data_IF_855275231750
#
_entry.id   IF_855275231750
#
_cell.length_a   1.000
_cell.length_b   1.000
_cell.length_c   1.000
_cell.angle_alpha   90.00
_cell.angle_beta   90.00
_cell.angle_gamma   90.00
#
_symmetry.space_group_name_H-M   'P 1'
#
loop_
_entity.id
_entity.type
_entity.pdbx_description
1 polymer ?
#
# COMPACT_ATOMS: atom_id res chain seq x y z
N UNK A 1 -22.92 47.89 18.61
CA UNK A 1 -23.02 48.79 17.53
C UNK A 1 -22.59 48.26 15.71
N UNK A 2 -23.07 47.30 15.14
CA UNK A 2 -22.76 46.23 14.12
C UNK A 2 -22.85 47.27 12.56
N UNK A 3 -21.21 48.01 12.68
CA UNK A 3 -21.56 48.69 11.35
C UNK A 3 -21.05 47.37 9.82
N UNK A 4 -22.26 47.27 8.91
CA UNK A 4 -22.06 46.65 8.03
C UNK A 4 -21.11 47.76 6.91
N UNK A 5 -20.29 46.03 6.50
CA UNK A 5 -19.10 47.04 5.59
C UNK A 5 -20.10 46.39 4.11
N UNK A 6 -20.28 47.14 3.03
CA UNK A 6 -20.71 46.98 1.94
C UNK A 6 -19.88 46.66 0.87
N UNK A 7 -19.72 45.22 0.22
CA UNK A 7 -19.12 45.16 -0.23
C UNK A 7 -19.07 45.22 -1.92
N UNK A 8 -18.75 46.13 -2.90
CA UNK A 8 -18.94 46.65 -3.98
C UNK A 8 -18.01 45.69 -4.99
N UNK A 9 -18.70 45.09 -5.37
CA UNK A 9 -17.83 44.00 -6.83
C UNK A 9 -18.26 45.50 -7.58
N UNK A 10 -16.74 45.95 -7.86
CA UNK A 10 -16.78 46.14 -9.78
C UNK A 10 -16.24 45.28 -10.27
N UNK A 11 -17.27 44.39 -11.18
CA UNK A 11 -16.95 43.59 -12.48
C UNK A 11 -16.13 44.25 -13.62
N UNK A 12 -14.78 43.96 -13.20
CA UNK A 12 -13.93 44.33 -14.33
C UNK A 12 -13.84 43.23 -15.26
N UNK A 13 -14.24 43.60 -16.61
CA UNK A 13 -14.35 42.53 -17.42
C UNK A 13 -12.92 42.56 -17.93
N UNK A 14 -11.88 41.43 -17.96
CA UNK A 14 -10.37 41.56 -18.37
C UNK A 14 -10.00 40.39 -17.47
N UNK A 15 -9.61 39.60 -18.07
CA UNK A 15 -8.60 38.35 -17.69
C UNK A 15 -9.06 36.88 -17.60
N UNK A 16 -8.84 36.14 -18.88
CA UNK A 16 -8.86 34.69 -18.69
C UNK A 16 -8.48 34.28 -17.24
N UNK A 17 -9.34 34.43 -16.17
CA UNK A 17 -8.74 33.62 -15.11
C UNK A 17 -8.54 32.32 -14.97
N UNK A 18 -7.06 31.59 -15.14
CA UNK A 18 -6.76 30.42 -15.24
C UNK A 18 -7.34 29.86 -13.75
N UNK A 19 -8.38 28.71 -14.41
CA UNK A 19 -8.96 28.18 -13.24
C UNK A 19 -8.24 27.75 -12.56
N UNK A 20 -8.71 28.03 -10.82
CA UNK A 20 -7.59 27.13 -9.99
C UNK A 20 -7.20 26.09 -10.20
N UNK A 21 -6.16 25.36 -10.35
CA UNK A 21 -5.65 23.95 -10.47
C UNK A 21 -5.71 23.79 -9.40
N UNK A 22 -6.76 22.65 -8.46
CA UNK A 22 -6.68 22.87 -7.20
C UNK A 22 -5.65 21.19 -7.61
N UNK A 23 -4.99 21.17 -6.30
CA UNK A 23 -3.59 20.16 -6.74
C UNK A 23 -4.64 18.33 -6.15
N UNK A 24 -4.70 17.92 -7.01
CA UNK A 24 -5.63 16.46 -6.72
C UNK A 24 -4.84 15.38 -6.18
N UNK A 25 -4.83 14.74 -5.25
CA UNK A 25 -4.03 13.80 -4.96
C UNK A 25 -4.80 11.74 -5.50
N UNK A 26 -3.82 11.12 -5.49
CA UNK A 26 -4.36 9.83 -6.39
C UNK A 26 -3.83 8.77 -4.91
N UNK A 27 -5.09 7.87 -4.90
CA UNK A 27 -4.63 6.67 -4.26
C UNK A 27 -4.27 5.61 -5.66
N UNK A 28 -3.20 5.16 -5.04
CA UNK A 28 -2.60 4.07 -5.84
C UNK A 28 -3.13 2.61 -5.69
N UNK A 29 -4.13 1.98 -6.89
CA UNK A 29 -4.04 0.88 -6.18
C UNK A 29 -3.20 -0.41 -5.92
N UNK A 30 -4.33 -1.59 -5.28
CA UNK A 30 -3.61 -2.43 -4.41
C UNK A 30 -2.90 -3.14 -5.89
N UNK A 31 -2.21 -4.40 -4.93
CA UNK A 31 -1.08 -5.23 -6.07
C UNK A 31 -1.49 -6.61 -5.67
N UNK A 32 -2.07 -7.12 -6.72
CA UNK A 32 -1.77 -8.59 -6.65
C UNK A 32 -1.43 -8.91 -8.35
N UNK A 33 -1.39 -10.78 -8.39
CA UNK A 33 -1.20 -11.37 -9.60
C UNK A 33 -1.77 -11.59 -10.46
N UNK A 34 -3.76 -11.16 -10.52
CA UNK A 34 -4.68 -10.40 -11.23
C UNK A 34 -4.97 -9.41 -11.63
N UNK A 35 -4.44 -8.34 -10.71
CA UNK A 35 -4.35 -7.09 -10.75
C UNK A 35 -4.53 -6.54 -12.46
N UNK A 36 -5.39 -5.79 -13.03
CA UNK A 36 -5.12 -4.75 -14.45
C UNK A 36 -4.01 -4.00 -14.41
N UNK A 37 -3.88 -3.17 -13.16
CA UNK A 37 -3.08 -2.45 -13.01
C UNK A 37 -1.37 -2.77 -13.17
N UNK A 38 -0.72 -2.16 -14.14
CA UNK A 38 0.95 -2.92 -13.83
C UNK A 38 1.58 -1.95 -13.44
N UNK A 39 2.44 -2.31 -12.61
CA UNK A 39 2.69 -1.13 -11.80
C UNK A 39 4.77 -1.54 -12.37
N UNK A 40 4.98 -2.42 -11.85
CA UNK A 40 6.47 -2.89 -12.00
C UNK A 40 6.58 -3.61 -12.96
N UNK A 41 7.86 -2.99 -14.10
CA UNK A 41 8.27 -3.48 -15.21
C UNK A 41 8.59 -5.21 -15.02
N UNK A 42 9.37 -5.72 -13.54
CA UNK A 42 9.70 -6.93 -13.46
C UNK A 42 8.02 -7.86 -13.25
N UNK A 43 7.75 -8.96 -13.65
CA UNK A 43 6.21 -9.76 -13.56
C UNK A 43 6.62 -10.03 -12.25
N UNK A 44 7.79 -10.62 -11.98
CA UNK A 44 7.76 -11.57 -10.63
C UNK A 44 7.87 -10.73 -9.36
N UNK A 45 7.62 -9.45 -9.69
CA UNK A 45 7.40 -8.29 -8.40
C UNK A 45 5.85 -8.42 -7.95
N UNK A 46 4.75 -8.32 -8.84
CA UNK A 46 4.01 -9.32 -8.44
C UNK A 46 2.71 -10.76 -8.29
N UNK A 47 3.58 -11.48 -8.00
CA UNK A 47 3.47 -12.67 -8.44
C UNK A 47 3.00 -13.30 -6.96
N UNK A 48 2.44 -14.33 -6.89
CA UNK A 48 1.36 -15.15 -5.80
C UNK A 48 2.30 -14.72 -4.93
N UNK A 49 1.39 -15.56 -3.61
CA UNK A 49 2.48 -16.16 -2.49
C UNK A 49 2.70 -17.74 -2.92
N UNK A 50 3.43 -18.53 -2.49
CA UNK A 50 3.83 -19.74 -2.90
C UNK A 50 3.10 -20.65 -2.44
N UNK A 51 2.80 -21.39 -3.46
CA UNK A 51 1.48 -22.49 -3.31
C UNK A 51 2.33 -23.50 -3.63
N UNK A 52 2.07 -24.71 -1.99
CA UNK A 52 2.48 -25.89 -1.33
C UNK A 52 2.21 -27.09 -2.47
N UNK A 53 2.36 -28.09 -2.69
CA UNK A 53 2.18 -29.37 -3.83
C UNK A 53 2.79 -30.36 -3.75
N UNK A 54 2.74 -31.31 -3.28
CA UNK A 54 3.28 -32.79 -3.94
C UNK A 54 2.83 -33.02 -4.91
N UNK A 55 2.88 -34.50 -5.00
CA UNK A 55 2.50 -35.68 -5.97
C UNK A 55 1.05 -36.29 -5.43
N UNK A 56 0.41 -36.08 -6.13
CA UNK A 56 -0.99 -36.43 -5.89
C UNK A 56 -2.08 -35.60 -5.34
N UNK A 57 -1.19 -34.29 -4.70
CA UNK A 57 -2.27 -33.41 -4.06
C UNK A 57 -3.02 -32.66 -5.16
N UNK A 58 -3.79 -31.79 -4.23
CA UNK A 58 -4.79 -30.93 -4.84
C UNK A 58 -3.46 -29.75 -5.36
N UNK A 59 -4.19 -28.85 -5.82
CA UNK A 59 -3.43 -27.33 -6.54
C UNK A 59 -2.47 -26.60 -5.32
N UNK A 60 -3.20 -26.89 -3.91
CA UNK A 60 -3.06 -26.07 -2.84
C UNK A 60 -2.57 -27.36 -1.49
N UNK A 61 -1.60 -27.65 -1.14
CA UNK A 61 -2.01 -28.40 0.25
C UNK A 61 -1.83 -26.94 1.47
N UNK A 62 -1.78 -25.86 1.30
CA UNK A 62 -2.04 -25.05 2.32
C UNK A 62 -1.20 -25.15 3.60
N UNK A 63 -0.08 -25.38 3.16
CA UNK A 63 1.01 -25.64 4.36
C UNK A 63 1.84 -24.47 4.00
N UNK A 64 1.81 -23.62 3.42
CA UNK A 64 2.60 -22.54 2.90
C UNK A 64 3.74 -22.17 4.01
N UNK A 65 3.18 -21.84 5.32
CA UNK A 65 3.25 -21.37 6.43
C UNK A 65 4.55 -22.15 7.22
N UNK A 66 4.29 -23.71 6.99
CA UNK A 66 5.66 -24.73 7.17
C UNK A 66 6.89 -24.66 6.38
N UNK A 67 7.29 -23.70 5.32
CA UNK A 67 8.29 -24.20 4.57
C UNK A 67 9.19 -23.07 5.11
N UNK A 68 10.55 -24.02 5.35
CA UNK A 68 11.74 -22.93 5.59
C UNK A 68 12.20 -22.18 4.47
N UNK A 69 12.41 -20.62 5.00
CA UNK A 69 12.24 -19.69 3.61
C UNK A 69 13.16 -18.92 4.18
N UNK A 70 14.52 -17.80 3.08
CA UNK A 70 15.28 -17.27 3.92
C UNK A 70 14.61 -15.88 4.01
N UNK A 71 15.48 -14.95 4.45
CA UNK A 71 15.34 -14.08 4.95
C UNK A 71 14.24 -13.00 4.03
N UNK A 72 14.65 -12.76 2.38
CA UNK A 72 13.52 -12.52 1.65
C UNK A 72 12.39 -13.56 0.72
N UNK A 73 12.25 -14.33 1.81
CA UNK A 73 10.90 -15.04 1.93
C UNK A 73 10.72 -16.39 0.49
N UNK A 74 12.16 -16.20 -0.16
CA UNK A 74 12.55 -17.82 -0.93
C UNK A 74 12.50 -19.08 -0.30
N UNK A 75 12.28 -20.16 -0.76
CA UNK A 75 12.10 -21.49 -0.51
C UNK A 75 13.57 -21.89 -0.36
N UNK A 76 14.50 -22.48 0.64
CA UNK A 76 15.54 -22.57 1.23
C UNK A 76 16.19 -23.60 0.49
N UNK A 77 15.21 -24.23 0.00
CA UNK A 77 15.51 -25.85 -0.97
C UNK A 77 14.32 -26.67 -1.27
N UNK A 78 14.21 -26.97 -2.15
CA UNK A 78 12.78 -27.91 -3.35
C UNK A 78 12.92 -29.22 -3.26
N UNK A 79 12.73 -29.80 -3.30
CA UNK A 79 11.83 -30.42 -2.33
C UNK A 79 12.05 -30.01 -0.97
N UNK A 80 10.61 -29.70 -0.08
CA UNK A 80 10.93 -29.90 1.48
C UNK A 80 10.21 -30.86 2.20
N UNK A 81 10.51 -31.51 2.81
CA UNK A 81 9.97 -32.52 4.00
C UNK A 81 9.26 -32.34 4.41
N UNK A 82 7.80 -32.27 4.51
CA UNK A 82 6.77 -31.17 5.08
C UNK A 82 5.62 -32.74 5.51
N UNK A 83 5.14 -32.53 6.14
CA UNK A 83 4.20 -34.36 6.79
C UNK A 83 4.72 -35.01 6.09
N UNK A 84 6.19 -35.44 6.19
CA UNK A 84 6.17 -36.68 5.19
C UNK A 84 6.16 -36.88 3.90
N UNK A 85 6.39 -35.59 3.16
CA UNK A 85 5.75 -35.30 1.95
C UNK A 85 6.94 -34.59 1.22
N UNK A 86 7.46 -34.99 0.42
CA UNK A 86 8.08 -34.09 -0.71
C UNK A 86 7.96 -33.05 -1.15
N UNK A 87 7.47 -31.97 -0.41
CA UNK A 87 6.73 -30.72 -1.12
C UNK A 87 7.66 -30.15 -1.86
N UNK A 88 7.18 -29.50 -3.27
CA UNK A 88 7.37 -28.84 -3.85
C UNK A 88 6.05 -27.29 -3.84
N UNK A 89 7.19 -26.16 -4.94
CA UNK A 89 6.53 -24.87 -4.58
C UNK A 89 6.14 -24.38 -6.13
N UNK A 90 4.96 -23.91 -6.59
CA UNK A 90 4.62 -23.20 -7.24
C UNK A 90 3.94 -21.53 -7.12
N UNK A 91 4.41 -20.73 -8.26
CA UNK A 91 3.64 -19.48 -7.79
C UNK A 91 2.89 -19.15 -9.43
N UNK A 92 1.87 -17.81 -9.25
CA UNK A 92 1.43 -17.40 -10.17
C UNK A 92 1.46 -15.94 -10.61
N UNK A 93 1.84 -16.00 -11.71
CA UNK A 93 2.79 -14.88 -12.28
C UNK A 93 1.26 -13.77 -13.26
N UNK A 94 1.36 -12.72 -13.25
CA UNK A 94 0.39 -11.80 -13.73
C UNK A 94 0.50 -11.62 -15.56
N UNK A 95 -0.66 -12.14 -15.77
CA UNK A 95 -0.77 -12.60 -17.66
C UNK A 95 -1.69 -11.45 -17.80
N UNK A 96 -1.95 -10.48 -17.74
CA UNK A 96 -1.78 -9.14 -18.12
C UNK A 96 -1.04 -8.45 -19.19
N UNK A 97 0.64 -8.82 -18.45
CA UNK A 97 1.90 -8.39 -19.44
C UNK A 97 1.51 -8.95 -20.66
N UNK A 98 2.19 -8.23 -22.13
CA UNK A 98 2.16 -8.88 -23.42
C UNK A 98 3.39 -8.77 -23.92
N UNK A 99 3.87 -9.31 -24.30
CA UNK A 99 5.12 -9.85 -25.12
C UNK A 99 6.12 -10.91 -24.61
N UNK A 100 6.94 -11.02 -24.99
CA UNK A 100 8.18 -11.74 -24.60
C UNK A 100 9.12 -11.14 -23.47
N UNK A 101 9.40 -12.14 -22.54
CA UNK A 101 9.89 -11.52 -21.32
C UNK A 101 11.19 -13.02 -21.07
N UNK A 102 12.34 -12.11 -20.48
CA UNK A 102 13.17 -13.26 -20.40
C UNK A 102 12.91 -13.94 -18.38
N UNK A 103 12.85 -14.74 -18.33
CA UNK A 103 13.54 -15.48 -17.12
C UNK A 103 14.62 -15.85 -16.44
N UNK A 104 14.74 -15.23 -15.33
CA UNK A 104 16.49 -15.12 -14.54
C UNK A 104 16.12 -15.26 -13.37
N UNK A 105 17.09 -16.14 -12.84
CA UNK A 105 16.97 -16.43 -11.45
C UNK A 105 18.86 -16.66 -10.89
N UNK A 106 18.79 -16.48 -9.67
CA UNK A 106 20.03 -16.75 -8.88
C UNK A 106 19.52 -18.02 -8.53
N UNK A 107 21.20 -18.88 -8.06
CA UNK A 107 20.99 -20.37 -7.67
C UNK A 107 21.09 -21.68 -8.59
N UNK A 108 20.88 -22.58 -8.53
CA UNK A 108 20.73 -23.92 -8.88
C UNK A 108 19.09 -24.98 -8.40
N UNK A 109 18.66 -24.66 -9.65
CA UNK A 109 17.20 -25.66 -9.08
C UNK A 109 16.71 -25.67 -11.27
N UNK A 110 15.88 -26.62 -10.86
CA UNK A 110 14.60 -26.92 -11.99
C UNK A 110 12.99 -26.52 -12.12
N UNK A 111 12.80 -25.66 -12.87
CA UNK A 111 11.44 -25.37 -13.30
C UNK A 111 10.48 -25.76 -14.30
N UNK A 112 9.34 -25.98 -14.26
CA UNK A 112 8.00 -26.00 -14.96
C UNK A 112 7.21 -25.08 -15.34
N UNK A 113 6.56 -24.69 -16.92
CA UNK A 113 6.03 -23.67 -17.23
C UNK A 113 4.40 -23.84 -17.37
N UNK A 114 3.62 -23.59 -17.01
CA UNK A 114 2.44 -22.97 -17.97
C UNK A 114 2.33 -22.21 -18.67
N UNK A 115 2.93 -21.82 -19.09
CA UNK A 115 3.09 -20.69 -20.66
C UNK A 115 4.02 -20.59 -21.42
N UNK A 116 3.72 -20.50 -22.43
CA UNK A 116 4.56 -20.74 -23.42
C UNK A 116 6.11 -20.19 -23.67
N UNK A 117 7.08 -21.33 -23.97
CA UNK A 117 8.47 -20.90 -23.39
C UNK A 117 9.38 -21.13 -24.12
N UNK A 118 10.61 -20.92 -24.59
CA UNK A 118 11.86 -20.85 -25.63
C UNK A 118 12.97 -21.10 -24.58
N UNK A 119 13.47 -22.25 -24.91
CA UNK A 119 15.08 -22.27 -24.36
C UNK A 119 16.06 -21.34 -25.48
N UNK A 120 16.79 -21.02 -25.26
CA UNK A 120 18.14 -20.32 -25.83
C UNK A 120 19.14 -20.55 -25.04
N UNK A 121 20.34 -19.79 -25.86
CA UNK A 121 21.65 -20.21 -25.73
C UNK A 121 22.53 -19.28 -24.08
N UNK A 122 20.98 -17.94 -24.11
CA UNK A 122 21.31 -17.05 -23.15
C UNK A 122 19.97 -16.94 -22.06
N UNK A 123 19.84 -18.37 -22.52
CA UNK A 123 18.34 -18.57 -21.12
C UNK A 123 16.39 -18.71 -21.69
N UNK A 124 16.03 -18.83 -20.42
CA UNK A 124 14.45 -19.30 -21.12
C UNK A 124 13.75 -17.76 -20.96
N UNK A 125 12.71 -17.88 -21.94
CA UNK A 125 11.85 -16.81 -22.56
C UNK A 125 10.58 -17.49 -22.53
N UNK A 126 9.67 -16.88 -21.95
CA UNK A 126 8.25 -16.92 -22.03
C UNK A 126 7.64 -15.96 -22.81
N UNK A 127 6.17 -15.94 -22.90
CA UNK A 127 5.29 -15.25 -24.09
C UNK A 127 4.09 -15.21 -22.79
N UNK A 128 3.82 -13.49 -22.50
CA UNK A 128 2.70 -13.47 -21.99
C UNK A 128 1.73 -12.55 -22.80
N UNK A 129 0.10 -12.82 -22.89
CA UNK A 129 -0.57 -12.81 -23.98
C UNK A 129 -1.40 -11.03 -23.83
N UNK A 130 -1.36 -11.01 -22.28
CA UNK A 130 -2.28 -9.92 -21.79
C UNK A 130 -3.71 -10.18 -21.44
N UNK A 131 -4.02 -11.26 -21.61
CA UNK A 131 -5.33 -12.00 -21.39
C UNK A 131 -5.68 -11.94 -20.22
N UNK A 132 -4.56 -11.99 -19.08
CA UNK A 132 -5.37 -12.28 -17.40
C UNK A 132 -5.67 -13.88 -17.19
N UNK A 133 -5.16 -14.77 -18.09
CA UNK A 133 -5.52 -15.78 -18.10
C UNK A 133 -4.13 -16.77 -17.13
N UNK A 134 -4.74 -17.56 -16.25
CA UNK A 134 -4.00 -18.34 -15.26
C UNK A 134 -2.77 -19.27 -15.44
N UNK A 135 -1.51 -18.17 -15.22
CA UNK A 135 -0.26 -18.36 -15.83
C UNK A 135 0.66 -18.54 -14.38
N UNK A 136 1.34 -19.82 -14.51
CA UNK A 136 1.92 -20.65 -13.32
C UNK A 136 3.43 -20.64 -13.51
N UNK A 137 4.40 -20.55 -12.80
CA UNK A 137 5.60 -21.45 -12.46
C UNK A 137 6.14 -22.19 -11.27
N UNK A 138 6.39 -23.60 -11.83
CA UNK A 138 6.87 -24.67 -10.66
C UNK A 138 8.29 -24.42 -10.12
N UNK A 139 8.96 -24.32 -8.97
CA UNK A 139 10.01 -24.71 -8.58
C UNK A 139 10.36 -26.31 -8.44
N UNK A 140 10.36 -27.00 -9.36
CA UNK A 140 10.43 -28.63 -9.07
C UNK A 140 11.90 -29.06 -8.27
N UNK A 141 12.94 -28.10 -8.35
CA UNK A 141 14.39 -28.52 -7.55
C UNK A 141 14.73 -27.46 -7.10
N UNK A 142 15.46 -27.34 -5.69
CA UNK A 142 16.02 -26.41 -5.58
C UNK A 142 17.66 -26.86 -4.62
N UNK A 143 18.52 -26.43 -4.85
CA UNK A 143 19.49 -26.75 -4.23
C UNK A 143 19.80 -25.93 -2.83
N UNK A 144 19.49 -26.69 -1.55
CA UNK A 144 19.98 -26.02 -0.03
C UNK A 144 21.19 -24.94 0.25
N UNK A 145 22.36 -25.53 -0.50
CA UNK A 145 23.79 -24.56 -0.58
C UNK A 145 23.48 -23.67 -1.83
N UNK A 146 22.72 -23.28 -2.33
CA UNK A 146 22.77 -22.50 -3.53
C UNK A 146 21.32 -22.48 -4.34
N UNK A 147 20.27 -22.15 -3.14
CA UNK A 147 18.86 -22.09 -3.46
C UNK A 147 18.40 -21.14 -4.60
N UNK A 148 17.53 -21.39 -5.12
CA UNK A 148 17.17 -20.61 -6.54
C UNK A 148 16.40 -19.33 -5.30
N UNK A 149 16.62 -18.13 -5.94
CA UNK A 149 16.19 -16.95 -5.38
C UNK A 149 16.18 -15.64 -6.85
N UNK A 150 15.79 -14.41 -6.23
CA UNK A 150 16.14 -13.12 -7.02
C UNK A 150 15.78 -13.60 -8.58
N UNK A 151 14.72 -14.25 -8.28
CA UNK A 151 13.83 -14.39 -9.84
C UNK A 151 13.39 -13.49 -10.32
N UNK A 152 13.25 -13.28 -11.11
CA UNK A 152 12.91 -12.06 -12.49
C UNK A 152 12.74 -12.25 -13.53
N UNK A 153 11.45 -11.70 -14.02
CA UNK A 153 10.73 -11.96 -15.55
C UNK A 153 10.42 -10.78 -15.98
N UNK A 154 11.39 -10.09 -16.94
CA UNK A 154 11.51 -8.78 -17.39
C UNK A 154 11.42 -8.51 -18.71
N UNK A 155 10.77 -7.60 -19.62
CA UNK A 155 10.61 -7.56 -21.06
C UNK A 155 12.20 -7.96 -21.74
N UNK A 156 11.94 -8.60 -22.75
CA UNK A 156 12.98 -9.07 -23.78
C UNK A 156 14.04 -7.92 -24.01
N UNK A 157 13.31 -6.66 -23.71
CA UNK A 157 14.15 -5.28 -24.43
C UNK A 157 14.83 -4.88 -22.97
N UNK A 158 14.80 -5.77 -22.43
CA UNK A 158 15.87 -5.19 -21.21
C UNK A 158 16.41 -6.23 -20.25
N UNK A 159 17.26 -7.35 -21.21
CA UNK A 159 17.58 -8.47 -20.60
C UNK A 159 18.76 -8.35 -20.08
N UNK A 160 19.44 -7.65 -20.85
CA UNK A 160 20.93 -7.59 -20.55
C UNK A 160 21.07 -5.96 -19.28
N UNK A 161 20.21 -5.43 -19.29
CA UNK A 161 20.21 -3.89 -19.06
C UNK A 161 19.53 -3.33 -17.86
N UNK A 162 18.28 -4.65 -17.47
CA UNK A 162 17.60 -4.04 -16.59
C UNK A 162 18.14 -3.94 -15.02
N UNK A 163 18.23 -2.66 -14.39
CA UNK A 163 18.43 -2.41 -13.02
C UNK A 163 17.48 -2.24 -12.64
N UNK A 164 17.02 -2.51 -11.33
CA UNK A 164 15.82 -2.19 -10.51
C UNK A 164 16.42 -1.09 -9.40
N UNK A 165 17.49 -0.34 -9.64
CA UNK A 165 18.40 0.36 -8.64
C UNK A 165 17.73 2.21 -9.69
N UNK A 166 17.58 1.71 -10.96
CA UNK A 166 16.57 3.01 -12.24
C UNK A 166 15.58 2.87 -11.71
N UNK A 167 14.59 3.90 -11.07
CA UNK A 167 13.43 4.01 -11.03
C UNK A 167 12.71 3.76 -12.20
N UNK A 168 13.06 4.35 -13.37
CA UNK A 168 12.99 3.65 -14.72
C UNK A 168 12.94 2.74 -15.71
N UNK A 169 13.62 1.92 -14.62
CA UNK A 169 13.21 0.33 -14.93
C UNK A 169 12.20 -0.53 -13.84
N UNK A 170 12.78 0.22 -12.41
CA UNK A 170 11.82 -0.80 -11.94
C UNK A 170 10.35 -0.50 -11.90
N UNK A 171 9.89 0.30 -12.45
CA UNK A 171 8.00 1.25 -12.67
C UNK A 171 7.76 1.09 -14.30
N UNK A 172 6.92 0.91 -14.41
CA UNK A 172 5.92 0.48 -15.71
C UNK A 172 6.00 2.01 -16.01
N UNK A 173 6.26 2.19 -17.29
CA UNK A 173 6.27 3.67 -18.07
C UNK A 173 5.04 4.34 -18.27
N UNK A 174 3.76 3.00 -18.82
CA UNK A 174 2.90 3.89 -18.57
C UNK A 174 1.99 3.90 -17.56
N UNK A 175 2.21 3.40 -16.22
CA UNK A 175 2.28 3.87 -15.33
C UNK A 175 2.53 4.89 -14.54
N UNK A 176 3.85 5.26 -14.84
CA UNK A 176 4.38 6.16 -14.50
C UNK A 176 3.76 7.89 -15.30
N UNK A 177 3.50 7.98 -16.10
CA UNK A 177 2.87 8.79 -16.96
C UNK A 177 1.79 8.87 -16.54
N UNK A 178 0.99 7.87 -16.19
CA UNK A 178 -0.52 7.80 -15.80
C UNK A 178 -0.16 8.69 -14.48
N UNK A 179 0.52 9.16 -13.40
CA UNK A 179 0.95 9.39 -12.56
C UNK A 179 1.53 11.14 -12.59
N UNK A 180 1.50 11.58 -13.85
CA UNK A 180 1.96 12.87 -13.89
C UNK A 180 0.75 14.11 -13.37
N UNK A 181 -0.14 13.88 -13.80
CA UNK A 181 -1.38 14.74 -13.62
C UNK A 181 -1.40 14.89 -12.12
N UNK A 182 -1.12 14.14 -11.01
CA UNK A 182 -1.52 14.13 -9.69
C UNK A 182 -0.71 14.63 -8.62
N UNK A 183 -0.91 15.83 -8.11
CA UNK A 183 0.29 16.50 -7.15
C UNK A 183 0.37 15.37 -6.02
N UNK A 184 -0.20 14.59 -5.19
CA UNK A 184 0.29 13.88 -4.30
C UNK A 184 -0.77 12.05 -4.88
N UNK A 185 0.53 11.16 -4.32
CA UNK A 185 0.10 9.73 -4.34
C UNK A 185 -0.17 9.44 -2.90
N UNK A 186 -1.27 8.92 -2.76
CA UNK A 186 -1.63 8.15 -1.70
C UNK A 186 -1.11 6.60 -1.80
N UNK A 187 -0.72 5.95 -0.29
CA UNK A 187 -0.83 4.97 -0.40
C UNK A 187 -1.01 3.73 0.46
N UNK A 188 -2.18 3.57 0.31
CA UNK A 188 -3.33 3.12 1.92
C UNK A 188 -3.02 1.30 1.03
N UNK A 189 -3.66 1.49 -0.06
CA UNK A 189 -3.52 0.20 -0.60
C UNK A 189 -2.67 -1.36 -1.08
N UNK A 190 -1.65 0.03 -1.19
CA UNK A 190 0.31 -0.27 -1.77
C UNK A 190 0.41 -0.77 0.22
N UNK A 191 0.40 -0.02 1.02
CA UNK A 191 0.48 -0.67 2.28
C UNK A 191 0.08 -2.05 3.28
N UNK A 192 -0.79 -2.22 2.12
CA UNK A 192 -2.04 -3.11 2.86
C UNK A 192 -2.65 -2.77 3.75
N UNK A 193 -3.21 -1.06 3.98
CA UNK A 193 -3.32 -0.35 5.38
C UNK A 193 -4.75 -1.42 6.22
N UNK A 194 -5.84 -1.92 5.54
CA UNK A 194 -7.03 -2.73 5.94
C UNK A 194 -6.48 -3.86 6.36
N UNK A 195 -6.80 -4.25 7.69
CA UNK A 195 -6.60 -5.25 7.80
C UNK A 195 -5.41 -5.43 8.08
N UNK A 196 -4.18 -4.82 8.38
CA UNK A 196 -2.90 -5.11 8.61
C UNK A 196 -2.63 -5.97 9.47
N UNK A 197 -1.59 -6.65 9.28
CA UNK A 197 -0.73 -7.55 10.60
C UNK A 197 0.51 -6.90 10.84
N UNK A 198 0.64 -5.75 10.33
CA UNK A 198 2.13 -5.44 11.07
C UNK A 198 2.09 -4.57 12.08
N UNK A 199 3.05 -4.86 13.22
CA UNK A 199 3.25 -4.25 14.16
C UNK A 199 4.15 -3.73 14.39
N UNK A 200 5.47 -4.12 14.70
CA UNK A 200 6.79 -4.15 14.74
C UNK A 200 7.45 -3.85 13.35
N UNK A 201 8.61 -2.53 13.59
CA UNK A 201 9.07 -2.47 12.13
C UNK A 201 9.85 -3.38 11.55
N UNK A 202 10.24 -4.74 11.92
CA UNK A 202 10.51 -5.45 11.49
C UNK A 202 9.89 -6.61 10.62
N UNK A 203 8.14 -6.19 11.17
CA UNK A 203 7.03 -6.60 10.40
C UNK A 203 6.87 -5.82 8.62
N UNK A 204 7.40 -5.10 8.21
CA UNK A 204 7.81 -4.30 6.85
C UNK A 204 8.10 -4.90 5.97
N UNK A 205 7.09 -4.94 4.78
CA UNK A 205 8.00 -5.44 3.56
C UNK A 205 9.31 -4.84 2.99
N UNK A 206 9.88 -5.33 2.44
CA UNK A 206 11.75 -4.83 2.03
C UNK A 206 11.66 -4.94 0.53
N UNK A 207 12.47 -4.18 -0.21
CA UNK A 207 12.59 -4.22 -1.15
C UNK A 207 12.90 -5.74 -2.06
N UNK A 208 13.67 -6.43 -1.11
CA UNK A 208 14.06 -7.65 -1.60
C UNK A 208 13.19 -8.61 -0.94
N UNK A 209 11.94 -8.47 -0.56
CA UNK A 209 10.80 -9.75 -0.50
C UNK A 209 10.73 -10.29 -1.67
N UNK A 210 10.79 -11.50 -1.89
CA UNK A 210 10.22 -12.01 -3.41
C UNK A 210 9.09 -11.65 -3.68
N UNK A 211 8.18 -11.05 -3.23
CA UNK A 211 6.65 -10.15 -3.82
C UNK A 211 6.65 -9.16 -2.97
N UNK A 212 5.96 -8.41 -4.20
CA UNK A 212 4.86 -7.28 -3.19
C UNK A 212 3.82 -7.53 -3.54
N UNK A 213 3.37 -8.28 -4.24
CA UNK A 213 1.64 -8.49 -4.06
C UNK A 213 1.05 -9.19 -3.25
N UNK A 214 1.83 -9.98 -2.04
CA UNK A 214 1.41 -10.79 -1.16
C UNK A 214 1.06 -9.61 0.09
N UNK A 215 2.17 -9.38 0.64
CA UNK A 215 2.01 -8.47 2.09
C UNK A 215 1.98 -7.02 1.78
N UNK A 216 1.94 -6.74 0.63
CA UNK A 216 1.91 -5.29 0.34
C UNK A 216 3.35 -4.33 -0.41
N UNK A 217 3.34 -3.84 -1.16
CA UNK A 217 4.74 -3.02 -1.97
C UNK A 217 5.21 -1.80 -0.27
N UNK A 218 6.70 -2.58 -0.80
CA UNK A 218 7.07 -1.74 0.58
C UNK A 218 7.25 -0.01 0.70
N UNK A 219 7.43 0.52 1.48
CA UNK A 219 7.94 1.72 2.08
C UNK A 219 8.98 2.49 1.03
N UNK A 220 10.02 1.44 0.98
CA UNK A 220 11.10 2.18 -0.01
C UNK A 220 10.76 2.42 -1.57
N UNK A 221 9.80 1.58 -2.03
CA UNK A 221 9.23 1.60 -3.48
C UNK A 221 8.67 2.53 -3.81
N UNK A 222 7.76 3.42 -2.69
CA UNK A 222 6.61 4.44 -2.27
C UNK A 222 7.54 5.54 -2.48
N UNK A 223 8.36 5.26 -1.63
CA UNK A 223 9.60 6.74 -1.54
C UNK A 223 10.10 6.89 -2.83
N UNK A 224 10.67 6.02 -3.94
CA UNK A 224 11.14 5.99 -4.84
C UNK A 224 10.34 6.36 -5.66
N UNK A 225 9.01 5.85 -6.25
CA UNK A 225 8.11 7.02 -7.16
C UNK A 225 7.56 8.17 -6.91
N UNK A 226 7.37 8.54 -5.27
CA UNK A 226 7.31 9.89 -5.23
C UNK A 226 8.56 11.10 -5.84
N UNK A 227 9.95 10.17 -4.93
CA UNK A 227 11.30 10.87 -5.50
C UNK A 227 11.31 11.49 -7.16
N UNK A 228 11.29 10.09 -7.45
CA UNK A 228 11.60 9.74 -9.21
C UNK A 228 10.20 10.81 -10.37
N UNK A 229 9.21 10.95 -9.38
CA UNK A 229 7.51 11.71 -10.08
C UNK A 229 7.65 13.40 -9.24
N UNK A 230 8.46 13.55 -8.81
CA UNK A 230 8.46 14.51 -8.01
C UNK A 230 6.93 15.12 -7.12
N UNK A 231 6.70 14.07 -6.61
CA UNK A 231 5.23 14.32 -6.12
C UNK A 231 5.15 13.93 -4.29
N UNK A 232 3.98 14.50 -3.70
CA UNK A 232 4.17 14.45 -2.42
C UNK A 232 3.60 13.28 -2.18
N UNK A 233 3.97 12.63 -0.89
CA UNK A 233 3.43 10.86 -0.66
C UNK A 233 2.64 11.39 0.95
N UNK A 234 1.53 10.57 0.27
CA UNK A 234 0.56 10.25 1.40
C UNK A 234 0.61 8.98 1.92
N UNK A 235 1.17 8.82 3.35
CA UNK A 235 0.89 7.27 4.31
C UNK A 235 -0.30 7.15 4.86
N UNK A 236 -0.27 5.50 5.00
CA UNK A 236 -1.16 5.17 5.81
C UNK A 236 -0.57 4.30 6.74
N UNK A 237 -0.54 4.54 8.01
CA UNK A 237 0.24 4.22 9.40
C UNK A 237 -0.71 2.67 9.73
N UNK A 238 -0.23 1.20 9.75
CA UNK A 238 -0.99 -0.01 9.90
C UNK A 238 -1.38 0.67 11.44
N UNK A 239 -2.95 0.33 12.17
CA UNK A 239 -3.46 0.33 13.03
C UNK A 239 -2.85 -0.10 14.48
N UNK A 240 -2.38 -1.23 14.02
CA UNK A 240 -1.90 -1.74 15.14
C UNK A 240 -0.22 -1.64 15.23
N UNK A 241 0.32 -0.73 14.73
CA UNK A 241 2.18 -0.24 14.70
C UNK A 241 2.18 0.48 16.44
N UNK A 242 3.45 -0.14 16.59
CA UNK A 242 4.03 -0.11 17.98
C UNK A 242 4.42 1.51 17.75
N UNK A 243 5.16 2.01 18.81
CA UNK A 243 5.84 2.80 18.58
C UNK A 243 7.08 3.12 17.86
N UNK A 244 7.82 2.64 17.94
CA UNK A 244 9.16 1.88 17.60
C UNK A 244 8.52 1.95 15.65
N UNK A 245 8.02 0.91 15.57
CA UNK A 245 7.22 0.72 13.44
C UNK A 245 7.48 2.68 13.73
N UNK A 246 6.17 3.45 14.06
CA UNK A 246 5.55 4.95 13.88
C UNK A 246 6.90 5.60 13.67
N UNK A 247 7.63 5.68 14.65
CA UNK A 247 8.95 6.73 14.37
C UNK A 247 9.93 6.11 13.61
N UNK A 248 10.58 4.90 13.08
CA UNK A 248 11.19 4.30 12.15
C UNK A 248 10.17 4.32 10.77
N UNK A 249 8.78 4.74 10.68
CA UNK A 249 8.15 5.32 9.88
C UNK A 249 8.89 6.36 9.39
N UNK A 250 8.49 7.38 10.37
CA UNK A 250 8.78 8.91 10.30
C UNK A 250 9.76 9.24 9.90
N UNK A 251 10.91 8.59 10.42
CA UNK A 251 12.55 8.84 10.16
C UNK A 251 12.71 7.86 8.89
N UNK A 252 12.29 7.45 8.43
CA UNK A 252 12.54 6.70 6.89
C UNK A 252 11.80 7.85 5.98
N UNK A 253 10.46 7.93 6.34
CA UNK A 253 9.84 8.96 5.30
C UNK A 253 10.69 10.44 5.13
N UNK A 254 11.22 10.62 6.14
CA UNK A 254 11.59 12.35 6.43
C UNK A 254 13.18 12.41 5.65
N UNK A 255 13.96 11.05 6.21
CA UNK A 255 15.45 11.15 5.49
C UNK A 255 15.51 11.00 4.27
N UNK A 256 14.80 9.98 3.34
CA UNK A 256 15.03 9.26 2.30
C UNK A 256 13.88 10.36 1.18
N UNK A 257 12.36 10.46 1.56
CA UNK A 257 11.29 11.75 0.54
C UNK A 257 12.33 12.53 0.37
N UNK A 258 12.23 12.93 -1.12
CA UNK A 258 13.42 14.10 -1.23
C UNK A 258 12.86 15.91 -0.38
N UNK A 259 13.88 16.48 0.16
CA UNK A 259 13.45 17.61 0.99
C UNK A 259 12.58 18.56 0.55
N UNK A 260 12.34 18.76 -0.83
CA UNK A 260 10.78 19.64 -1.11
C UNK A 260 9.88 19.19 -1.54
N UNK A 261 9.66 17.56 -0.51
CA UNK A 261 8.33 17.36 -0.91
C UNK A 261 7.51 17.46 0.18
N UNK A 262 5.98 17.11 -0.05
CA UNK A 262 5.77 17.03 1.16
C UNK A 262 5.49 15.84 2.12
N UNK A 263 5.04 15.22 3.19
CA UNK A 263 4.66 13.94 4.04
C UNK A 263 3.24 14.41 4.14
N UNK A 264 2.15 13.43 3.92
CA UNK A 264 1.03 13.64 4.68
C UNK A 264 0.96 12.01 5.39
N UNK A 265 0.60 12.26 6.98
CA UNK A 265 0.50 11.08 7.45
C UNK A 265 -1.23 10.95 7.84
N UNK A 266 -1.62 9.65 7.97
CA UNK A 266 -2.67 9.61 7.72
C UNK A 266 -2.69 8.02 9.33
N UNK A 267 -3.47 8.18 10.35
CA UNK A 267 -3.88 6.48 10.81
C UNK A 267 -4.49 5.69 10.24
N UNK A 268 -4.02 4.66 9.92
CA UNK A 268 -5.06 3.90 8.87
C UNK A 268 -5.75 3.93 8.03
N UNK A 269 -7.20 3.03 7.99
CA UNK A 269 -7.83 3.62 6.55
C UNK A 269 -9.00 3.39 7.47
N UNK A 270 -10.68 4.45 7.40
CA UNK A 270 -11.93 4.36 8.01
C UNK A 270 -11.90 3.55 9.30
N UNK A 271 -11.09 4.47 10.07
CA UNK A 271 -11.82 3.72 11.37
C UNK A 271 -12.64 3.76 12.31
N UNK A 272 -13.55 4.63 11.61
CA UNK A 272 -14.99 4.88 12.29
C UNK A 272 -16.03 3.75 11.12
N UNK A 273 -15.45 3.01 10.58
CA UNK A 273 -15.88 1.69 9.44
C UNK A 273 -16.04 0.26 10.01
N UNK A 274 -17.32 -0.17 11.04
CA UNK A 274 -17.18 -1.47 11.71
C UNK A 274 -17.25 -2.42 10.63
N UNK A 275 -17.15 -2.44 9.12
CA UNK A 275 -17.07 -2.96 8.48
C UNK A 275 -15.18 -3.62 8.33
N UNK A 276 -14.85 -2.99 8.97
CA UNK A 276 -13.16 -3.48 8.77
C UNK A 276 -12.86 -3.55 10.50
N UNK A 277 -11.84 -4.42 10.12
CA UNK A 277 -11.02 -5.29 11.57
C UNK A 277 -10.06 -3.80 12.36
N UNK A 278 -9.45 -3.29 11.64
CA UNK A 278 -8.92 -1.91 12.30
C UNK A 278 -9.78 -1.18 13.06
N UNK A 279 -11.15 -0.69 13.26
CA UNK A 279 -12.14 0.07 13.55
C UNK A 279 -12.49 -0.54 14.97
N UNK A 280 -12.96 -2.07 15.33
CA UNK A 280 -12.65 -3.14 16.29
C UNK A 280 -11.58 -3.47 16.81
N UNK A 281 -10.18 -2.91 16.25
CA UNK A 281 -8.65 -3.41 17.14
C UNK A 281 -9.18 -1.75 18.00
N UNK A 282 -9.11 -1.01 17.59
CA UNK A 282 -9.40 0.68 18.36
C UNK A 282 -9.92 0.53 19.81
N UNK A 283 -11.14 0.32 18.90
CA UNK A 283 -12.56 0.08 20.35
C UNK A 283 -12.39 -0.65 20.97
N UNK A 284 -11.76 -2.14 21.15
CA UNK A 284 -11.73 -2.98 21.74
C UNK A 284 -10.36 -3.25 22.38
N UNK A 285 -9.35 -2.72 22.25
CA UNK A 285 -8.15 -2.26 22.74
C UNK A 285 -8.28 -1.40 24.12
N UNK A 286 -7.53 -1.81 25.19
CA UNK A 286 -8.10 -1.09 26.32
C UNK A 286 -9.88 -1.51 26.97
N UNK A 287 -10.51 -1.93 26.06
CA UNK A 287 -11.54 -2.93 26.89
C UNK A 287 -11.33 -4.22 27.25
N UNK A 288 -10.70 -5.25 26.19
CA UNK A 288 -10.39 -6.79 26.79
C UNK A 288 -8.93 -6.89 26.58
N UNK A 289 -8.36 -7.19 27.44
CA UNK A 289 -6.91 -7.37 27.80
C UNK A 289 -6.51 -8.39 26.95
N UNK A 290 -7.48 -9.39 26.58
CA UNK A 290 -7.00 -10.97 25.28
C UNK A 290 -6.80 -10.43 23.98
N UNK A 291 -7.56 -8.85 23.32
CA UNK A 291 -8.47 -8.30 22.60
C UNK A 291 -6.89 -7.95 21.75
N UNK A 292 -6.93 -7.06 20.61
CA UNK A 292 -6.05 -8.40 19.97
C UNK A 292 -4.74 -8.25 20.34
N UNK A 293 -4.09 -8.57 21.08
CA UNK A 293 -2.73 -8.40 20.95
C UNK A 293 -2.09 -7.37 22.25
N UNK A 294 -2.60 -6.43 22.58
CA UNK A 294 -2.10 -5.34 23.39
C UNK A 294 -2.11 -6.17 25.54
N UNK A 295 -0.64 -6.27 25.94
CA UNK A 295 -0.92 -6.52 26.96
C UNK A 295 -1.39 -5.69 27.56
N UNK A 296 -2.23 -6.01 29.27
CA UNK A 296 -2.68 -5.05 29.93
C UNK A 296 -1.42 -4.14 30.42
N UNK A 297 -0.21 -4.40 30.61
CA UNK A 297 0.61 -3.90 30.84
C UNK A 297 1.51 -2.47 29.80
N UNK A 298 0.53 -2.65 28.25
CA UNK A 298 1.15 -2.10 27.75
C UNK A 298 0.68 -0.51 27.91
N UNK A 299 1.50 0.08 27.61
CA UNK A 299 0.95 1.73 27.51
C UNK A 299 0.04 2.41 27.08
N UNK A 300 0.01 1.90 25.42
CA UNK A 300 -1.20 2.19 24.77
C UNK A 300 -2.50 1.59 25.46
N UNK A 301 -2.56 0.24 25.96
CA UNK A 301 -3.75 -0.02 26.61
C UNK A 301 -4.01 0.76 27.46
N UNK A 302 -3.35 1.28 28.36
CA UNK A 302 -3.56 1.73 29.49
C UNK A 302 -4.38 3.40 28.80
N UNK A 303 -3.87 3.86 28.13
CA UNK A 303 -3.89 5.13 27.28
C UNK A 303 -5.23 4.91 27.05
N UNK A 304 -5.76 3.80 26.23
CA UNK A 304 -7.49 3.93 26.00
C UNK A 304 -8.01 3.40 26.83
N UNK A 305 -7.98 2.51 27.96
CA UNK A 305 -8.91 3.27 28.73
C UNK A 305 -8.90 4.31 30.19
N UNK A 306 -7.90 5.36 30.05
CA UNK A 306 -8.14 6.54 30.58
C UNK A 306 -8.85 7.14 29.47
N UNK A 307 -8.41 7.41 28.30
CA UNK A 307 -9.74 8.03 27.18
C UNK A 307 -11.61 7.24 27.42
N UNK A 308 -10.97 6.10 27.69
CA UNK A 308 -12.91 5.79 27.85
C UNK A 308 -13.21 5.99 29.10
N UNK A 309 -12.28 6.33 30.36
CA UNK A 309 -12.92 6.72 31.73
C UNK A 309 -13.10 8.55 31.22
N UNK A 310 -11.94 9.13 30.62
CA UNK A 310 -12.39 10.65 30.63
C UNK A 310 -13.63 10.88 29.67
N UNK A 311 -14.29 9.87 28.91
CA UNK A 311 -15.32 10.82 27.78
C UNK A 311 -16.02 9.77 27.76
N UNK A 312 -16.61 8.53 28.79
CA UNK A 312 -17.48 7.72 28.85
C UNK A 312 -17.96 7.27 29.90
N UNK A 313 -17.02 8.07 31.02
CA UNK A 313 -17.12 7.41 32.44
C UNK A 313 -16.94 5.71 33.07
N UNK A 314 -16.50 5.30 31.84
CA UNK A 314 -16.35 3.62 31.99
C UNK A 314 -15.10 3.31 31.15
N UNK A 315 -13.46 2.82 32.37
CA UNK A 315 -12.63 2.36 31.50
C UNK A 315 -12.71 0.95 30.41
N UNK A 316 -13.85 0.07 30.38
CA UNK A 316 -13.91 -0.77 29.90
C UNK A 316 -14.68 -0.49 28.40
N UNK A 317 -15.04 0.81 28.58
CA UNK A 317 -15.78 1.11 27.05
C UNK A 317 -15.24 1.22 25.86
N UNK A 318 -15.71 1.10 24.90
CA UNK A 318 -15.99 1.29 23.94
C UNK A 318 -14.97 2.37 23.17
N UNK A 319 -15.39 3.15 23.94
CA UNK A 319 -15.49 4.63 23.54
C UNK A 319 -15.53 5.04 21.90
N UNK A 320 -15.72 5.04 21.32
CA UNK A 320 -16.04 5.97 20.01
C UNK A 320 -16.50 6.97 19.65
N UNK A 321 -16.26 7.72 19.09
CA UNK A 321 -15.05 7.85 18.29
C UNK A 321 -13.49 8.64 19.37
N UNK A 322 -13.55 8.68 20.39
CA UNK A 322 -12.58 9.15 21.24
C UNK A 322 -11.13 8.37 21.43
N UNK A 323 -11.09 6.89 20.86
CA UNK A 323 -9.99 6.02 21.24
C UNK A 323 -9.48 6.49 19.34
N UNK A 324 -10.13 6.57 18.46
CA UNK A 324 -10.05 6.73 17.32
C UNK A 324 -9.25 7.92 16.84
N UNK A 325 -9.84 9.30 18.09
CA UNK A 325 -8.92 10.70 17.74
C UNK A 325 -7.83 10.70 18.36
N UNK A 326 -7.34 9.87 19.27
CA UNK A 326 -6.11 9.43 20.40
C UNK A 326 -5.35 8.82 19.75
N UNK A 327 -5.70 7.55 18.51
CA UNK A 327 -4.87 6.77 18.04
C UNK A 327 -3.91 7.39 16.85
N UNK A 328 -5.23 8.67 16.52
CA UNK A 328 -4.42 9.59 15.40
C UNK A 328 -3.20 10.81 15.94
N UNK A 329 -3.56 11.18 17.73
CA UNK A 329 -3.07 11.92 17.83
C UNK A 329 -1.50 11.29 18.40
N UNK A 330 -1.70 10.29 18.10
CA UNK A 330 -0.48 9.39 19.10
C UNK A 330 0.49 9.20 17.88
N UNK A 331 -0.61 8.96 16.84
CA UNK A 331 0.51 8.81 15.12
C UNK A 331 1.41 10.30 15.03
N UNK A 332 0.24 11.42 15.02
CA UNK A 332 0.83 12.62 14.81
C UNK A 332 1.82 12.82 15.75
N UNK A 333 1.58 12.80 16.75
CA UNK A 333 3.09 13.56 18.16
C UNK A 333 4.06 12.13 17.36
N UNK A 334 4.23 11.47 17.47
CA UNK A 334 5.52 10.89 17.17
C UNK A 334 5.81 11.04 15.75
N UNK A 335 5.12 11.23 14.56
CA UNK A 335 5.18 11.64 13.21
C UNK A 335 6.40 13.50 13.69
N UNK A 336 5.70 14.27 14.18
CA UNK A 336 6.13 15.56 14.57
C UNK A 336 7.06 15.14 15.33
N UNK A 337 7.46 14.89 16.26
CA UNK A 337 8.56 14.57 17.01
C UNK A 337 9.49 14.52 15.98
N UNK A 338 9.80 13.13 15.27
CA UNK A 338 11.12 12.96 14.26
C UNK A 338 11.14 14.00 13.49
N UNK A 339 9.97 14.76 12.79
CA UNK A 339 10.55 16.16 11.71
C UNK A 339 11.04 17.04 12.84
N UNK A 340 10.58 17.29 13.75
CA UNK A 340 10.66 18.30 14.46
C UNK A 340 12.07 18.51 14.96
N UNK A 341 13.13 17.46 15.68
CA UNK A 341 14.07 17.30 16.05
C UNK A 341 15.31 17.58 15.02
N UNK A 342 14.74 17.20 13.84
CA UNK A 342 15.80 17.21 12.31
C UNK A 342 15.32 19.02 11.94
N UNK A 343 14.31 20.19 12.34
CA UNK A 343 13.81 20.99 12.07
C UNK A 343 13.37 20.55 10.68
N UNK A 344 12.40 19.92 10.48
CA UNK A 344 11.64 19.64 9.19
C UNK A 344 10.38 19.48 9.09
N UNK A 345 9.61 20.34 10.05
CA UNK A 345 8.48 20.02 10.69
C UNK A 345 7.37 21.11 9.27
N UNK A 346 7.55 22.20 8.79
CA UNK A 346 7.11 22.83 7.51
C UNK A 346 6.99 21.64 6.50
N UNK A 347 7.33 20.10 6.64
CA UNK A 347 7.52 18.96 5.59
C UNK A 347 6.22 18.40 5.66
N UNK A 348 5.89 18.45 6.97
CA UNK A 348 4.77 17.21 7.49
C UNK A 348 3.18 17.83 7.67
N UNK A 349 2.63 17.09 7.16
CA UNK A 349 1.11 17.45 7.13
C UNK A 349 -0.01 16.05 7.64
N UNK A 350 -0.56 16.37 8.74
CA UNK A 350 -0.82 15.33 9.66
C UNK A 350 -2.83 15.17 9.17
N UNK A 351 -2.73 13.95 8.86
CA UNK A 351 -4.48 14.46 7.90
C UNK A 351 -5.44 13.23 8.68
N UNK A 352 -6.17 13.99 9.19
CA UNK A 352 -7.51 13.62 10.31
C UNK A 352 -8.34 13.06 9.41
N UNK A 353 -8.45 11.80 9.41
CA UNK A 353 -9.99 10.62 9.05
C UNK A 353 -10.93 11.16 9.58
N UNK A 354 -11.90 11.47 8.62
CA UNK A 354 -13.38 11.87 9.07
C UNK A 354 -14.30 11.31 7.85
N UNK A 355 -15.76 11.03 8.12
CA UNK A 355 -16.96 10.54 7.73
C UNK A 355 -17.80 11.97 7.30
N UNK A 356 -17.38 11.95 5.71
CA UNK A 356 -18.69 12.93 5.10
C UNK A 356 -19.74 12.98 5.74
N UNK A 357 -20.64 11.98 6.01
CA UNK A 357 -21.97 11.94 6.39
C UNK A 357 -22.09 11.84 7.99
N UNK A 358 -21.62 11.73 8.95
CA UNK A 358 -21.19 11.58 10.12
C UNK A 358 -20.54 12.77 11.29
N UNK A 359 -21.67 14.47 10.97
CA UNK A 359 -20.83 14.97 11.31
C UNK A 359 -20.69 15.51 13.40
N UNK A 360 -21.51 14.18 13.98
CA UNK A 360 -21.25 14.02 15.39
C UNK A 360 -19.93 12.95 15.86
N UNK A 361 -19.25 12.54 14.67
CA UNK A 361 -18.27 11.43 14.80
C UNK A 361 -17.04 12.55 14.44
N UNK A 362 -17.49 13.19 13.70
CA UNK A 362 -16.20 14.07 13.00
C UNK A 362 -15.84 15.43 13.97
N UNK A 363 -17.29 16.26 14.56
CA UNK A 363 -17.02 16.96 15.89
C UNK A 363 -16.43 16.83 16.71
N UNK A 364 -16.28 15.08 17.50
CA UNK A 364 -15.53 14.42 18.24
C UNK A 364 -14.32 14.51 18.47
N UNK A 365 -13.71 13.93 17.13
CA UNK A 365 -12.58 13.57 16.25
C UNK A 365 -11.88 14.80 16.47
N UNK A 366 -12.40 16.09 16.20
CA UNK A 366 -11.33 17.59 15.71
C UNK A 366 -11.91 17.91 16.86
N UNK A 367 -12.63 17.81 18.19
CA UNK A 367 -12.45 18.35 18.94
C UNK A 367 -11.62 18.02 20.19
N UNK A 368 -11.37 16.48 20.41
CA UNK A 368 -10.60 15.88 20.65
C UNK A 368 -8.79 16.53 20.02
N UNK A 369 -8.81 16.40 18.62
CA UNK A 369 -7.42 16.45 18.04
C UNK A 369 -6.91 18.00 18.31
N UNK A 370 -7.73 18.93 18.71
CA UNK A 370 -7.70 20.44 18.68
C UNK A 370 -7.07 20.78 19.81
N UNK A 371 -7.27 19.99 21.22
CA UNK A 371 -7.09 20.13 22.64
C UNK A 371 -5.63 19.37 22.93
N UNK A 372 -5.07 18.92 21.34
CA UNK A 372 -3.76 17.69 21.62
C UNK A 372 -3.17 18.20 20.33
N UNK A 373 -2.80 19.42 19.67
CA UNK A 373 -1.44 19.40 18.28
C UNK A 373 -2.50 19.64 17.70
N UNK A 374 -3.87 19.12 17.08
CA UNK A 374 -4.33 19.78 15.93
C UNK A 374 -4.18 18.58 15.04
N UNK A 375 -4.29 18.64 13.81
CA UNK A 375 -4.39 18.41 12.68
C UNK A 375 -3.99 19.53 11.47
N UNK A 376 -3.96 18.91 10.37
CA UNK A 376 -3.28 20.07 8.89
C UNK A 376 -4.23 20.04 7.80
N UNK A 377 -4.66 18.64 7.91
CA UNK A 377 -5.57 18.36 7.26
C UNK A 377 -6.81 17.52 7.40
N UNK A 378 -7.86 17.25 6.62
CA UNK A 378 -8.95 16.41 6.50
C UNK A 378 -8.91 15.44 5.24
N UNK A 379 -9.44 14.41 5.61
CA UNK A 379 -9.70 12.91 5.01
C UNK A 379 -10.70 12.83 4.97
N UNK A 380 -12.15 12.81 4.41
CA UNK A 380 -13.31 12.76 4.34
C UNK A 380 -13.82 11.54 3.47
N UNK A 381 -14.03 10.54 3.45
CA UNK A 381 -14.24 9.54 2.63
C UNK A 381 -15.63 9.91 1.54
N UNK A 382 -15.48 10.50 0.57
CA UNK A 382 -16.37 11.17 -0.72
C UNK A 382 -16.36 10.01 -1.84
N UNK A 383 -17.12 9.93 -2.13
CA UNK A 383 -17.30 8.60 -2.96
C UNK A 383 -17.94 9.44 -3.95
N UNK A 384 -16.99 9.56 -5.36
CA UNK A 384 -17.10 9.98 -7.00
C UNK A 384 -18.02 8.51 -7.26
N UNK A 385 -19.57 8.58 -7.48
CA UNK A 385 -19.87 7.39 -7.96
C UNK A 385 -20.41 7.85 -9.64
N UNK A 386 -19.85 7.12 -10.61
CA UNK A 386 -20.17 7.26 -11.98
C UNK A 386 -21.86 6.13 -11.99
N UNK A 387 -22.40 6.06 -12.57
CA UNK A 387 -24.02 5.68 -12.88
C UNK A 387 -23.50 4.10 -13.84
N UNK A 388 -24.11 3.30 -13.71
CA UNK A 388 -24.66 2.15 -14.97
C UNK A 388 -24.41 3.19 -16.17
N UNK A 389 -24.78 3.50 -16.40
CA UNK A 389 -25.47 4.74 -17.70
C UNK A 389 -24.12 5.43 -18.08
N UNK A 390 -23.23 5.79 -16.92
CA UNK A 390 -21.54 6.63 -17.37
C UNK A 390 -20.78 5.25 -18.07
N UNK A 391 -20.77 4.24 -17.37
CA UNK A 391 -20.19 3.07 -17.87
C UNK A 391 -20.28 2.04 -18.91
N UNK A 392 -21.50 2.27 -19.04
CA UNK A 392 -22.24 2.19 -20.21
C UNK A 392 -21.98 2.74 -21.29
N UNK A 393 -22.24 3.87 -21.59
CA UNK A 393 -21.35 4.98 -22.28
C UNK A 393 -19.90 4.44 -22.30
N UNK A 394 -19.18 4.57 -21.35
CA UNK A 394 -18.13 4.64 -21.94
C UNK A 394 -17.25 3.38 -22.64
N UNK A 395 -18.07 1.92 -22.28
CA UNK A 395 -18.23 0.77 -22.66
C UNK A 395 -18.40 0.71 -24.11
N UNK A 396 -19.30 1.31 -24.98
CA UNK A 396 -19.69 1.83 -26.04
C UNK A 396 -18.46 2.83 -26.90
N UNK A 397 -17.57 3.15 -25.55
CA UNK A 397 -16.88 3.95 -26.85
C UNK A 397 -15.88 3.49 -27.11
N UNK A 398 -14.65 3.76 -28.38
CA UNK A 398 -13.49 3.47 -28.79
C UNK A 398 -12.92 4.28 -28.45
N UNK A 399 -11.58 3.11 -26.93
CA UNK A 399 -10.69 4.09 -26.38
C UNK A 399 -9.70 5.38 -26.72
N UNK A 400 -9.54 4.87 -28.35
CA UNK A 400 -8.93 6.21 -28.95
C UNK A 400 -10.11 7.44 -29.05
N UNK A 401 -11.21 7.64 -29.06
CA UNK A 401 -12.22 8.88 -29.12
C UNK A 401 -12.57 9.41 -27.93
N UNK A 402 -11.99 8.54 -26.37
CA UNK A 402 -12.33 9.20 -25.31
C UNK A 402 -11.42 10.42 -25.03
N UNK A 403 -11.97 11.61 -24.89
CA UNK A 403 -11.65 12.73 -23.82
C UNK A 403 -12.12 12.77 -22.30
N UNK A 404 -10.92 13.65 -21.62
CA UNK A 404 -11.48 13.86 -20.51
C UNK A 404 -12.79 14.56 -20.09
N UNK A 405 -12.92 15.50 -21.08
CA UNK A 405 -14.33 15.97 -21.12
C UNK A 405 -15.87 15.23 -20.84
N UNK A 406 -15.27 13.45 -22.03
CA UNK A 406 -16.08 13.15 -21.98
C UNK A 406 -16.98 11.69 -21.14
N UNK A 407 -15.52 11.92 -20.06
CA UNK A 407 -15.51 10.69 -18.93
C UNK A 407 -15.92 12.13 -17.67
N UNK A 408 -15.77 13.46 -17.51
CA UNK A 408 -16.25 14.52 -16.46
C UNK A 408 -17.72 14.91 -16.55
N UNK A 409 -18.08 14.78 -17.77
CA UNK A 409 -19.83 15.30 -17.61
C UNK A 409 -20.49 14.03 -17.99
#
# INVERSE_FOLDING_TARGET
>A
MFRPVLLIIAVSAGLPHALPTFPIGMNIGGLNYYTRCIIFTDVMTTASDWITYHEGSEWNTGVRDQLDLDSSGYPVEVPQTIEGHATMVRFLINNHYTGRYRFLYDGEGAFSFNVPQVEQDNGTYITLDGTGGHVWIQITSSRKDNHVRNIRIVPDSLEDTYDPADPGHLFYGPFLKGLEPFHALRFMDWMHTNGSQQKRWSDRVKPADYSQGTRGVCIDHAITLCNYLGKDAWFCVPHAADDEYIAEFARMARDRLNSALTVYVEYSNEIWNWGFDQAHWVGKNGRDPDFPHLDCHDTLYQQFRDVALEYCDDPESYCHPEKDAHAMQRVFNIWRGEFFDAGQEDRLVRVAAIQVGWCGNNSRILGHLDKHGGADALSPTSYFNFTEENHETWLAMNPSDVTADMVID
#
